data_IF_627302170443
#
_entry.id   IF_627302170443
#
_cell.length_a   1.000
_cell.length_b   1.000
_cell.length_c   1.000
_cell.angle_alpha   90.00
_cell.angle_beta   90.00
_cell.angle_gamma   90.00
#
_symmetry.space_group_name_H-M   'P 1'
#
loop_
_entity.id
_entity.type
_entity.pdbx_description
1 polymer ?
#
# COMPACT_ATOMS: atom_id res chain seq x y z
N UNK A 1 -2.15 17.91 6.55
CA UNK A 1 -0.96 18.82 5.91
C UNK A 1 0.59 18.92 6.83
N UNK A 2 1.08 17.61 6.68
CA UNK A 2 1.97 17.81 7.72
C UNK A 2 3.36 17.17 6.53
N UNK A 3 2.68 16.18 5.80
CA UNK A 3 3.44 15.49 4.25
C UNK A 3 3.91 16.36 3.26
N UNK A 4 2.89 17.04 3.20
CA UNK A 4 3.43 18.31 2.09
C UNK A 4 4.12 19.51 2.24
N UNK A 5 4.80 19.25 3.17
CA UNK A 5 5.93 20.37 3.78
C UNK A 5 6.84 20.14 2.76
N UNK A 6 7.44 19.20 2.75
CA UNK A 6 8.38 19.34 1.55
C UNK A 6 8.18 20.16 0.35
N UNK A 7 6.55 19.46 -0.20
CA UNK A 7 6.60 20.04 -1.29
C UNK A 7 6.16 21.63 -1.55
N UNK A 8 5.71 22.10 -0.34
CA UNK A 8 5.43 23.37 -0.20
C UNK A 8 6.68 24.33 -0.15
N UNK A 9 7.92 23.71 0.43
CA UNK A 9 9.31 24.53 0.61
C UNK A 9 9.52 24.10 -0.65
N UNK A 10 9.68 22.70 -1.50
CA UNK A 10 10.03 22.94 -2.72
C UNK A 10 9.71 24.15 -3.76
N UNK A 11 7.97 24.18 -3.47
CA UNK A 11 7.42 24.96 -4.74
C UNK A 11 7.98 26.16 -4.43
N UNK A 12 7.84 26.87 -3.13
CA UNK A 12 8.62 28.24 -2.85
C UNK A 12 9.95 28.46 -3.22
N UNK A 13 10.90 27.34 -2.92
CA UNK A 13 12.45 27.67 -3.37
C UNK A 13 12.36 27.46 -4.97
N UNK A 14 11.46 27.01 -5.92
CA UNK A 14 11.40 26.84 -6.83
C UNK A 14 11.28 28.34 -8.06
N UNK A 15 10.16 29.32 -7.01
CA UNK A 15 9.57 29.94 -7.56
C UNK A 15 10.88 31.52 -7.48
N UNK A 16 11.50 31.46 -6.43
CA UNK A 16 12.60 32.28 -6.39
C UNK A 16 14.00 31.83 -6.93
N UNK A 17 13.89 31.20 -8.03
CA UNK A 17 15.57 30.54 -8.42
C UNK A 17 14.90 30.78 -10.52
N UNK A 18 16.21 31.00 -10.94
CA UNK A 18 15.90 31.28 -12.21
C UNK A 18 16.50 29.64 -12.68
N UNK A 19 17.35 28.92 -12.06
CA UNK A 19 17.00 27.54 -12.47
C UNK A 19 16.60 26.41 -11.39
N UNK A 20 16.11 25.65 -12.22
CA UNK A 20 15.11 24.20 -11.71
C UNK A 20 16.33 23.95 -10.15
N UNK A 21 15.42 23.62 -9.74
CA UNK A 21 15.76 22.99 -8.44
C UNK A 21 16.11 21.51 -8.87
N UNK A 22 17.63 21.39 -8.41
CA UNK A 22 18.21 19.92 -8.30
C UNK A 22 17.68 18.78 -7.09
N UNK A 23 16.73 18.04 -7.70
CA UNK A 23 16.00 17.37 -6.84
C UNK A 23 17.02 15.94 -5.85
N UNK A 24 18.15 15.90 -6.20
CA UNK A 24 18.76 15.31 -5.66
C UNK A 24 19.38 15.67 -4.81
N UNK A 25 19.25 17.08 -4.29
CA UNK A 25 19.72 17.84 -3.17
C UNK A 25 18.94 18.64 -2.29
N UNK A 26 17.95 18.85 -3.02
CA UNK A 26 16.37 19.48 -2.36
C UNK A 26 16.21 18.78 -1.16
N UNK A 27 16.33 17.54 -1.35
CA UNK A 27 15.86 16.62 0.45
C UNK A 27 16.92 16.73 1.39
N UNK A 28 18.14 16.76 1.08
CA UNK A 28 19.25 16.44 1.86
C UNK A 28 19.28 18.27 2.45
N UNK A 29 19.13 19.30 1.52
CA UNK A 29 19.21 20.51 2.41
C UNK A 29 18.35 20.59 3.03
N UNK A 30 16.83 20.37 2.55
CA UNK A 30 15.67 20.41 3.31
C UNK A 30 16.11 19.93 4.81
N UNK A 31 16.13 18.72 4.73
CA UNK A 31 16.28 17.90 6.09
C UNK A 31 17.40 18.55 7.17
N UNK A 32 18.50 18.83 6.74
CA UNK A 32 19.46 19.65 7.67
C UNK A 32 18.61 21.11 7.94
N UNK A 33 17.69 21.47 7.51
CA UNK A 33 17.16 22.77 7.67
C UNK A 33 16.31 22.33 8.78
N UNK A 34 15.47 21.62 8.52
CA UNK A 34 14.24 21.60 9.63
C UNK A 34 14.77 20.48 10.67
N UNK A 35 15.75 19.39 10.29
CA UNK A 35 16.06 18.68 11.13
C UNK A 35 17.50 18.45 11.96
N UNK A 36 17.27 18.13 13.08
CA UNK A 36 19.11 18.17 13.53
C UNK A 36 19.80 16.95 13.40
N UNK A 37 20.86 17.99 13.11
CA UNK A 37 22.43 17.14 12.74
C UNK A 37 22.14 15.81 12.07
N UNK A 38 22.51 15.38 13.81
CA UNK A 38 22.24 13.87 14.04
C UNK A 38 21.04 12.74 12.91
N UNK A 39 20.12 13.64 12.59
CA UNK A 39 19.10 12.86 12.30
C UNK A 39 18.57 12.99 10.75
N UNK A 40 19.31 14.32 10.11
CA UNK A 40 18.89 14.80 9.16
C UNK A 40 18.90 14.08 8.08
N UNK A 41 20.07 13.17 8.00
CA UNK A 41 20.64 12.15 6.80
C UNK A 41 19.45 11.11 6.87
N UNK A 42 19.16 10.74 8.14
CA UNK A 42 17.71 9.54 7.88
C UNK A 42 16.97 9.64 7.58
N UNK A 43 16.15 11.32 8.05
CA UNK A 43 15.18 11.19 7.37
C UNK A 43 15.21 12.07 5.91
N UNK A 44 16.23 12.20 5.50
CA UNK A 44 16.86 12.60 4.35
C UNK A 44 16.13 10.83 3.17
N UNK A 45 16.85 10.21 3.72
CA UNK A 45 16.82 8.66 2.97
C UNK A 45 15.57 8.38 3.31
N UNK A 46 14.29 8.63 4.35
CA UNK A 46 13.15 8.61 4.37
C UNK A 46 12.36 9.34 3.44
N UNK A 47 12.58 10.83 3.05
CA UNK A 47 11.95 10.97 1.64
C UNK A 47 12.37 10.41 0.48
N UNK A 48 13.37 10.34 0.24
CA UNK A 48 13.80 9.88 -0.83
C UNK A 48 13.42 8.65 -1.20
N UNK A 49 13.39 7.89 -0.07
CA UNK A 49 12.58 6.25 -0.24
C UNK A 49 10.70 6.30 -0.72
N UNK A 50 10.15 7.78 -0.05
CA UNK A 50 8.62 7.86 -0.29
C UNK A 50 8.60 8.53 -1.94
N UNK A 51 9.45 9.24 -2.01
CA UNK A 51 9.71 9.70 -3.24
C UNK A 51 9.69 8.34 -4.07
N UNK A 52 10.71 7.49 -4.29
CA UNK A 52 10.76 6.67 -5.26
C UNK A 52 9.05 5.92 -4.84
N UNK A 53 8.90 5.33 -3.32
CA UNK A 53 7.43 4.72 -3.64
C UNK A 53 6.49 5.46 -4.38
N UNK A 54 6.36 6.21 -4.25
CA UNK A 54 4.88 7.23 -5.01
C UNK A 54 5.32 7.39 -6.32
N UNK A 55 6.51 7.13 -7.11
CA UNK A 55 6.61 7.22 -8.39
C UNK A 55 6.42 5.87 -8.82
N UNK A 56 6.68 5.16 -8.39
CA UNK A 56 6.60 3.47 -8.71
C UNK A 56 5.15 3.36 -8.51
N UNK A 57 4.59 3.36 -7.67
CA UNK A 57 3.22 3.13 -7.70
C UNK A 57 2.22 3.85 -8.51
N UNK A 58 2.66 5.41 -8.32
CA UNK A 58 1.83 5.95 -9.35
C UNK A 58 1.96 5.88 -10.94
N UNK A 59 3.32 5.08 -10.97
CA UNK A 59 3.41 4.40 -12.55
C UNK A 59 2.34 3.12 -12.70
N UNK A 60 2.36 2.08 -11.85
CA UNK A 60 1.74 1.25 -11.48
C UNK A 60 0.20 1.56 -12.10
N UNK A 61 -0.46 2.41 -11.35
CA UNK A 61 -2.27 2.62 -10.56
C UNK A 61 -2.60 3.46 -10.95
N UNK A 62 -1.82 4.80 -11.11
CA UNK A 62 -2.07 5.75 -11.24
C UNK A 62 -2.31 6.61 -10.15
N UNK A 63 -3.37 7.15 -9.72
CA UNK A 63 -4.19 7.97 -8.36
C UNK A 63 -3.90 7.10 -7.42
N UNK A 64 -2.92 7.02 -6.40
CA UNK A 64 -2.81 5.41 -5.52
C UNK A 64 -3.96 6.28 -4.30
N UNK A 65 -4.57 7.73 -3.71
CA UNK A 65 -5.65 7.76 -3.18
C UNK A 65 -7.16 7.44 -3.43
N UNK A 66 -7.01 7.26 -4.87
CA UNK A 66 -8.17 6.58 -5.31
C UNK A 66 -8.11 5.35 -5.71
N UNK A 67 -6.92 4.44 -6.14
CA UNK A 67 -7.04 3.25 -6.56
C UNK A 67 -6.89 2.53 -5.00
N UNK A 68 -6.55 2.97 -3.87
CA UNK A 68 -6.49 2.02 -2.65
C UNK A 68 -7.75 1.46 -2.60
N UNK A 69 -9.33 2.03 -2.63
CA UNK A 69 -10.28 1.59 -2.52
C UNK A 69 -10.99 0.84 -3.48
N UNK A 70 -10.41 0.73 -5.11
CA UNK A 70 -10.83 0.51 -5.53
C UNK A 70 -10.43 -1.26 -5.46
N UNK A 71 -11.54 -2.01 -6.53
CA UNK A 71 -12.00 -3.46 -6.30
C UNK A 71 -10.85 -4.23 -6.65
N UNK A 72 -9.59 -4.49 -6.38
CA UNK A 72 -8.45 -5.23 -7.01
C UNK A 72 -8.95 -6.42 -7.45
N UNK A 73 -9.82 -7.23 -7.69
CA UNK A 73 -10.11 -7.83 -9.15
C UNK A 73 -11.09 -7.63 -9.94
N UNK A 74 -11.31 -6.23 -10.07
CA UNK A 74 -11.98 -5.71 -10.80
C UNK A 74 -10.85 -5.75 -13.18
N UNK A 75 -11.10 -6.03 -13.68
CA UNK A 75 -10.91 -6.00 -14.88
C UNK A 75 -9.87 -4.93 -15.48
N UNK A 76 -10.20 -3.44 -14.92
CA UNK A 76 -9.80 -2.28 -14.41
C UNK A 76 -8.23 -2.65 -13.82
N UNK A 77 -8.49 -2.83 -12.41
CA UNK A 77 -7.14 -3.35 -11.58
C UNK A 77 -5.97 -4.62 -12.05
N UNK A 78 -6.96 -5.86 -12.22
CA UNK A 78 -5.77 -6.82 -13.13
C UNK A 78 -5.33 -6.85 -14.39
N UNK A 79 -5.79 -5.46 -15.00
CA UNK A 79 -4.67 -5.10 -15.97
C UNK A 79 -4.13 -4.23 -15.56
N UNK A 80 -4.03 -3.68 -14.66
CA UNK A 80 -2.80 -2.40 -14.04
C UNK A 80 -1.96 -3.67 -13.41
N UNK A 81 -2.34 -4.59 -12.55
CA UNK A 81 -0.91 -5.83 -11.97
C UNK A 81 -0.41 -6.13 -13.40
N UNK A 82 -1.26 -6.75 -14.46
CA UNK A 82 -0.57 -7.80 -15.48
C UNK A 82 0.44 -6.80 -16.10
N UNK A 83 0.20 -5.35 -16.13
CA UNK A 83 0.86 -4.24 -17.21
C UNK A 83 1.98 -3.79 -16.04
N UNK A 84 2.31 -4.24 -15.02
CA UNK A 84 2.92 -3.31 -13.95
C UNK A 84 3.71 -4.32 -12.75
N UNK A 85 3.63 -5.04 -12.43
CA UNK A 85 4.27 -5.81 -11.78
C UNK A 85 5.24 -5.39 -11.19
N UNK A 86 6.57 -4.82 -11.94
CA UNK A 86 7.75 -4.78 -11.20
C UNK A 86 7.47 -3.41 -10.67
N UNK A 87 6.80 -2.63 -11.12
CA UNK A 87 6.61 -1.31 -10.56
C UNK A 87 5.76 -1.37 -9.23
N UNK A 88 4.36 -2.17 -9.16
CA UNK A 88 4.57 -2.32 -8.22
C UNK A 88 5.55 -3.40 -6.67
N UNK A 89 6.00 -4.19 -7.06
CA UNK A 89 6.83 -4.77 -6.20
C UNK A 89 8.05 -3.63 -6.11
N UNK A 90 9.35 -3.03 -6.69
CA UNK A 90 9.27 -2.27 -6.30
C UNK A 90 9.23 -1.32 -5.68
N UNK A 91 7.48 -0.39 -5.45
CA UNK A 91 7.31 0.47 -5.38
C UNK A 91 6.95 -0.16 -3.33
N UNK A 92 6.93 -1.28 -3.58
CA UNK A 92 6.76 -1.74 -2.18
C UNK A 92 7.97 -1.95 -1.35
N UNK A 93 9.51 -2.42 -2.04
CA UNK A 93 10.77 -2.18 -2.02
C UNK A 93 11.31 -1.13 -0.84
N UNK A 94 10.65 0.40 -2.04
CA UNK A 94 10.94 1.52 -1.49
C UNK A 94 9.60 2.06 -0.36
N UNK A 95 8.72 1.69 -0.56
CA UNK A 95 7.85 2.16 1.38
C UNK A 95 8.38 1.22 2.25
N UNK A 96 8.75 -0.13 2.27
CA UNK A 96 9.71 -0.87 3.42
C UNK A 96 10.78 -0.08 3.58
N UNK A 97 11.59 0.41 2.86
CA UNK A 97 12.87 0.99 3.00
C UNK A 97 12.64 2.51 3.35
N UNK A 98 11.51 3.10 3.31
CA UNK A 98 11.43 4.55 4.20
C UNK A 98 10.57 4.28 5.59
N UNK A 99 9.89 2.92 5.60
CA UNK A 99 8.96 2.82 7.23
C UNK A 99 10.23 2.83 7.58
N UNK A 100 11.90 1.31 7.41
CA UNK A 100 12.47 1.22 8.40
C UNK A 100 13.45 2.51 8.56
N UNK A 101 13.74 3.86 7.82
CA UNK A 101 14.14 5.12 8.31
C UNK A 101 13.48 5.29 9.31
N UNK A 102 11.43 5.97 8.55
CA UNK A 102 11.18 6.56 9.85
C UNK A 102 10.34 6.07 10.91
N UNK A 103 10.82 4.64 11.15
CA UNK A 103 10.64 4.23 12.62
C UNK A 103 12.25 4.69 13.56
N UNK A 104 13.41 4.24 12.45
CA UNK A 104 14.51 4.63 13.48
C UNK A 104 14.34 6.13 13.79
N UNK A 105 14.11 6.97 13.06
CA UNK A 105 14.14 8.10 13.65
C UNK A 105 13.08 8.84 14.08
N UNK A 106 11.55 8.09 14.47
CA UNK A 106 10.92 8.14 16.01
C UNK A 106 11.51 7.76 17.31
N UNK A 107 12.68 6.57 16.66
CA UNK A 107 13.34 6.29 18.46
C UNK A 107 13.99 7.26 19.18
N UNK A 108 14.27 8.67 18.14
CA UNK A 108 14.66 9.53 18.71
C UNK A 108 14.18 10.75 18.85
N UNK A 109 12.76 11.03 19.16
CA UNK A 109 12.05 11.52 20.01
C UNK A 109 11.27 12.94 19.07
N UNK A 110 12.60 12.63 17.97
CA UNK A 110 12.12 14.87 17.14
C UNK A 110 11.28 14.61 16.17
N UNK A 111 10.03 15.40 16.27
CA UNK A 111 9.19 15.92 14.87
C UNK A 111 8.37 14.66 15.13
N UNK A 112 7.98 14.03 16.33
CA UNK A 112 7.38 12.33 16.19
C UNK A 112 5.97 12.69 15.28
N UNK A 113 5.42 13.52 15.33
CA UNK A 113 3.95 13.97 14.81
C UNK A 113 4.38 14.14 13.03
N UNK A 114 5.20 14.70 12.80
CA UNK A 114 5.08 14.79 11.25
C UNK A 114 6.08 13.47 10.90
N UNK A 115 7.29 12.89 11.41
CA UNK A 115 7.83 11.38 11.23
C UNK A 115 6.36 10.14 11.53
N UNK A 116 5.34 10.11 11.59
CA UNK A 116 4.45 9.56 12.25
C UNK A 116 3.43 9.32 11.03
N UNK A 117 2.67 10.73 10.26
CA UNK A 117 2.64 10.84 9.64
C UNK A 117 3.24 10.55 7.87
N UNK A 118 4.40 10.91 8.27
CA UNK A 118 5.34 10.26 6.99
C UNK A 118 5.32 8.69 7.38
N UNK A 119 5.36 7.94 8.02
CA UNK A 119 5.18 6.54 8.60
C UNK A 119 4.02 6.16 8.22
N UNK A 120 3.01 6.89 8.25
CA UNK A 120 1.58 6.18 7.77
C UNK A 120 1.24 6.61 6.28
N UNK A 121 1.76 7.35 5.99
CA UNK A 121 2.00 7.78 3.77
C UNK A 121 2.70 6.39 3.24
N UNK A 122 4.17 5.90 3.94
CA UNK A 122 4.86 4.76 4.00
C UNK A 122 3.82 3.74 3.65
N UNK A 123 3.09 3.50 5.00
CA UNK A 123 2.67 2.10 5.15
C UNK A 123 0.97 2.39 4.35
N UNK A 124 0.59 3.36 4.16
CA UNK A 124 -0.60 3.56 2.85
C UNK A 124 0.15 2.53 1.35
N UNK A 125 1.11 3.53 0.81
CA UNK A 125 2.11 3.17 -0.49
C UNK A 125 2.11 1.73 -0.47
N UNK A 126 2.40 1.01 0.71
CA UNK A 126 2.84 -0.25 0.88
C UNK A 126 1.68 -1.33 0.12
N UNK A 127 0.62 -0.63 1.34
CA UNK A 127 -0.76 -1.32 1.21
C UNK A 127 -1.06 -1.78 -0.22
N UNK A 128 -0.91 -0.16 -0.77
CA UNK A 128 -1.64 0.11 -2.16
C UNK A 128 -1.24 -1.19 -3.30
N UNK A 129 0.52 -1.39 -3.14
CA UNK A 129 0.76 -2.06 -4.14
C UNK A 129 0.61 -3.30 -3.59
N UNK A 130 0.99 -3.84 -2.30
CA UNK A 130 0.32 -5.55 -1.89
C UNK A 130 -0.87 -5.92 -2.29
N UNK A 131 -1.74 -4.78 -2.23
CA UNK A 131 -3.66 -5.42 -2.38
C UNK A 131 -3.46 -5.49 -3.88
N UNK A 132 -2.50 -4.56 -4.50
CA UNK A 132 -2.95 -5.37 -6.65
C UNK A 132 -2.04 -6.33 -6.49
N UNK A 133 -0.70 -6.89 -5.83
CA UNK A 133 -0.17 -7.74 -6.39
C UNK A 133 -0.82 -8.90 -5.26
N UNK A 134 -1.49 -9.11 -4.91
CA UNK A 134 -2.11 -10.44 -3.86
C UNK A 134 -3.39 -10.79 -4.81
N UNK A 135 -3.90 -9.35 -5.10
CA UNK A 135 -5.31 -9.86 -5.72
C UNK A 135 -4.67 -10.43 -7.32
N UNK A 136 -3.45 -9.41 -8.22
CA UNK A 136 -3.23 -10.41 -9.53
C UNK A 136 -2.72 -11.87 -9.29
N UNK A 137 -1.84 -12.30 -7.99
CA UNK A 137 -1.38 -13.56 -7.76
C UNK A 137 -2.73 -14.54 -7.69
N UNK A 138 -3.60 -14.27 -6.91
CA UNK A 138 -4.85 -14.99 -7.01
C UNK A 138 -5.33 -15.09 -7.73
N UNK A 139 -5.77 -14.15 -8.80
CA UNK A 139 -6.28 -14.29 -10.17
C UNK A 139 -5.55 -15.31 -11.13
N UNK A 140 -4.01 -15.19 -11.00
CA UNK A 140 -3.02 -15.67 -11.73
C UNK A 140 -3.36 -17.45 -11.51
N UNK A 141 -3.13 -17.47 -10.39
CA UNK A 141 -2.87 -18.80 -9.18
C UNK A 141 -4.54 -19.57 -10.09
N UNK A 142 -5.75 -18.36 -9.73
CA UNK A 142 -6.70 -19.18 -10.00
C UNK A 142 -6.98 -19.79 -11.52
N UNK A 143 -6.18 -19.04 -12.51
CA UNK A 143 -6.31 -18.97 -14.05
C UNK A 143 -5.12 -20.55 -14.44
N UNK A 144 -4.33 -20.31 -13.62
CA UNK A 144 -3.02 -21.34 -13.78
C UNK A 144 -4.03 -23.23 -13.29
N UNK A 145 -4.57 -22.91 -12.70
CA UNK A 145 -5.58 -23.97 -12.10
C UNK A 145 -6.97 -24.40 -12.70
N UNK A 146 -7.26 -23.18 -13.16
CA UNK A 146 -8.58 -24.00 -14.14
C UNK A 146 -8.21 -24.40 -15.70
N UNK A 147 -6.98 -24.59 -15.78
CA UNK A 147 -6.28 -24.93 -17.10
C UNK A 147 -5.79 -26.39 -16.78
N UNK A 148 -4.93 -26.45 -15.18
CA UNK A 148 -4.16 -27.46 -14.66
C UNK A 148 -4.97 -28.14 -13.75
N UNK A 149 -5.42 -29.27 -13.87
CA UNK A 149 -6.02 -30.02 -12.86
C UNK A 149 -5.52 -30.85 -12.48
N UNK A 150 -4.54 -29.70 -11.65
CA UNK A 150 -3.24 -30.64 -10.16
C UNK A 150 -3.92 -30.21 -9.29
N UNK A 151 -4.93 -30.52 -8.05
CA UNK A 151 -5.57 -30.73 -7.18
C UNK A 151 -4.86 -30.47 -6.05
N UNK A 152 -3.51 -31.05 -5.83
CA UNK A 152 -2.82 -31.11 -4.83
C UNK A 152 -2.40 -30.17 -4.72
N UNK A 153 -1.87 -29.85 -5.82
CA UNK A 153 -0.80 -28.12 -5.96
C UNK A 153 -1.88 -27.07 -5.85
N UNK A 154 -3.19 -27.47 -6.08
CA UNK A 154 -3.95 -26.17 -6.06
C UNK A 154 -4.30 -26.15 -4.63
N UNK A 155 -4.39 -27.42 -3.82
CA UNK A 155 -5.08 -27.07 -2.33
C UNK A 155 -3.20 -26.88 -1.68
N UNK A 156 -2.53 -27.19 -1.85
CA UNK A 156 -0.86 -26.17 -1.36
C UNK A 156 -1.09 -24.87 -1.45
N UNK A 157 -1.31 -24.44 -3.04
CA UNK A 157 -1.27 -22.72 -3.02
C UNK A 157 -2.63 -21.74 -2.07
N UNK A 158 -3.90 -22.87 -2.39
CA UNK A 158 -5.22 -22.23 -1.20
C UNK A 158 -4.92 -22.10 0.37
N UNK A 159 -3.89 -22.82 0.45
CA UNK A 159 -3.11 -22.93 1.63
C UNK A 159 -2.60 -21.13 2.36
N UNK A 160 -2.10 -20.65 0.88
CA UNK A 160 -0.95 -19.68 0.96
C UNK A 160 -1.96 -18.45 0.97
N UNK A 161 -3.17 -18.76 0.34
CA UNK A 161 -4.29 -17.72 -0.09
C UNK A 161 -5.38 -17.62 1.51
N UNK A 162 -5.40 -18.59 2.13
CA UNK A 162 -6.54 -18.97 2.64
C UNK A 162 -6.20 -19.56 4.30
N UNK A 163 -5.17 -19.72 4.21
CA UNK A 163 -4.88 -20.15 5.86
C UNK A 163 -5.29 -19.56 6.94
N UNK A 164 -5.75 -19.54 7.95
CA UNK A 164 -6.83 -18.97 8.78
C UNK A 164 -5.33 -17.93 10.06
N UNK A 165 -4.60 -18.45 9.86
CA UNK A 165 -3.31 -17.32 10.72
C UNK A 165 -2.46 -16.43 10.07
N UNK A 166 -1.56 -17.32 8.51
CA UNK A 166 -0.73 -17.06 7.77
C UNK A 166 -1.22 -17.37 6.55
N UNK A 167 -1.68 -16.00 5.96
CA UNK A 167 -2.07 -16.13 4.37
C UNK A 167 -2.08 -14.80 3.58
N UNK A 168 -1.87 -14.53 2.39
CA UNK A 168 -2.40 -13.54 1.86
C UNK A 168 -3.38 -12.28 1.83
N UNK A 169 -4.82 -13.18 2.65
CA UNK A 169 -6.02 -12.54 2.86
C UNK A 169 -5.84 -11.88 4.73
N UNK A 170 -4.99 -13.10 5.31
CA UNK A 170 -5.15 -12.68 6.40
C UNK A 170 -3.81 -10.87 6.86
N UNK A 171 -3.06 -11.36 6.23
CA UNK A 171 -1.68 -9.97 5.76
C UNK A 171 -2.75 -8.90 5.52
N UNK A 172 -3.87 -8.76 4.35
CA UNK A 172 -5.22 -7.80 4.40
C UNK A 172 -5.68 -7.37 5.26
N UNK A 173 -6.03 -8.25 6.23
CA UNK A 173 -7.06 -7.94 7.32
C UNK A 173 -6.05 -7.05 8.60
N UNK A 174 -4.88 -7.66 8.51
CA UNK A 174 -3.53 -6.62 9.32
C UNK A 174 -3.35 -5.73 8.67
N UNK A 175 -2.79 -5.26 7.51
CA UNK A 175 -2.67 -4.33 6.79
C UNK A 175 -3.84 -3.20 6.93
N UNK A 176 -5.06 -3.52 6.35
CA UNK A 176 -6.22 -2.20 6.54
C UNK A 176 -6.42 -2.25 8.03
N UNK A 177 -6.04 -2.88 9.14
CA UNK A 177 -6.45 -2.56 10.42
C UNK A 177 -5.78 -1.62 10.73
N UNK A 178 -3.81 -2.27 10.74
CA UNK A 178 -3.08 -1.23 11.12
C UNK A 178 -2.55 0.46 10.78
N UNK A 179 -3.17 0.29 9.14
CA UNK A 179 -3.53 1.28 8.38
C UNK A 179 -4.38 2.26 9.07
N UNK A 180 -5.62 1.56 9.42
CA UNK A 180 -6.96 2.34 10.03
C UNK A 180 -6.30 3.36 11.09
N UNK A 181 -5.79 2.62 12.32
CA UNK A 181 -5.16 2.95 13.33
C UNK A 181 -4.79 3.94 13.40
N UNK A 182 -3.24 3.54 12.05
CA UNK A 182 -2.09 4.99 12.05
C UNK A 182 -2.96 5.90 11.18
N UNK A 183 -3.86 5.96 10.18
CA UNK A 183 -4.54 7.07 9.84
C UNK A 183 -5.14 7.52 11.18
N UNK A 184 -6.43 7.17 11.84
CA UNK A 184 -6.88 7.52 12.94
C UNK A 184 -5.91 8.42 13.67
N UNK A 185 -5.12 7.70 14.01
CA UNK A 185 -4.08 9.12 14.74
C UNK A 185 -2.99 9.95 14.55
N UNK A 186 -2.50 9.62 12.42
CA UNK A 186 -2.43 10.85 12.14
C UNK A 186 -3.21 12.10 11.79
N UNK A 187 -4.38 11.26 11.78
CA UNK A 187 -5.43 12.30 11.45
C UNK A 187 -5.52 13.22 12.87
N UNK A 188 -5.87 12.72 14.01
CA UNK A 188 -5.78 13.52 14.96
C UNK A 188 -5.00 14.09 15.70
N UNK A 189 -3.55 13.91 15.33
CA UNK A 189 -2.89 14.74 15.75
C UNK A 189 -2.63 16.44 14.73
N UNK A 190 -3.21 16.26 13.69
CA UNK A 190 -3.33 17.58 12.70
C UNK A 190 -4.98 18.13 12.81
N UNK A 191 -5.67 17.46 12.48
CA UNK A 191 -7.22 17.62 12.71
C UNK A 191 -7.90 17.63 13.70
N UNK A 192 -9.08 18.35 13.60
CA UNK A 192 -10.37 17.61 14.55
C UNK A 192 -11.15 16.65 14.28
N UNK A 193 -11.92 15.77 15.30
CA UNK A 193 -12.68 14.63 15.04
C UNK A 193 -13.54 14.69 13.76
N UNK A 194 -13.84 16.23 13.23
CA UNK A 194 -14.97 16.51 12.45
C UNK A 194 -14.46 15.89 10.97
N UNK A 195 -15.46 14.98 10.52
CA UNK A 195 -15.00 14.44 9.20
C UNK A 195 -14.26 12.97 9.31
N UNK A 196 -13.43 12.75 10.40
CA UNK A 196 -12.75 11.63 10.69
C UNK A 196 -13.87 10.11 10.63
N UNK A 197 -15.14 10.08 10.86
CA UNK A 197 -15.68 9.06 10.53
C UNK A 197 -16.19 8.36 8.83
N UNK A 198 -15.64 9.61 8.50
CA UNK A 198 -15.65 8.94 6.77
C UNK A 198 -14.19 8.37 6.54
N UNK A 199 -13.14 8.90 6.08
CA UNK A 199 -12.19 7.61 6.15
C UNK A 199 -12.18 6.56 7.21
N UNK A 200 -12.79 5.99 8.34
CA UNK A 200 -12.68 4.66 8.95
C UNK A 200 -13.55 4.09 8.24
N UNK A 201 -15.13 4.67 7.94
CA UNK A 201 -15.37 3.87 7.37
C UNK A 201 -15.16 3.13 5.89
N UNK A 202 -14.54 3.86 5.28
CA UNK A 202 -13.77 3.32 3.93
C UNK A 202 -12.98 2.35 4.88
N UNK A 203 -12.47 2.11 5.43
CA UNK A 203 -11.59 0.43 5.48
C UNK A 203 -12.20 -0.46 6.51
N UNK A 204 -13.10 -0.01 6.92
CA UNK A 204 -14.49 -0.88 6.80
C UNK A 204 -15.15 -1.58 5.96
N UNK A 205 -15.44 -0.78 4.84
CA UNK A 205 -15.53 -1.39 3.69
C UNK A 205 -14.63 -2.27 3.21
N UNK A 206 -13.05 -1.85 3.15
CA UNK A 206 -11.95 -2.57 2.46
C UNK A 206 -12.04 -3.78 3.36
N UNK A 207 -12.25 -3.80 4.65
CA UNK A 207 -12.02 -4.87 5.73
C UNK A 207 -13.05 -6.38 4.94
N UNK A 208 -14.31 -5.32 5.36
CA UNK A 208 -15.41 -6.53 4.97
C UNK A 208 -15.70 -6.63 3.99
N UNK A 209 -15.01 -5.74 2.73
CA UNK A 209 -14.91 -7.20 1.30
C UNK A 209 -13.54 -8.03 1.45
N UNK A 210 -12.23 -7.60 2.26
CA UNK A 210 -11.71 -8.64 2.08
C UNK A 210 -12.30 -10.40 2.85
N UNK A 211 -13.02 -9.66 3.94
CA UNK A 211 -13.98 -11.16 4.61
C UNK A 211 -14.83 -11.88 3.78
N UNK A 212 -15.46 -11.26 3.18
CA UNK A 212 -16.00 -11.49 1.30
C UNK A 212 -15.30 -12.41 0.76
N UNK A 213 -14.47 -11.69 0.08
CA UNK A 213 -13.34 -12.13 -0.58
C UNK A 213 -12.83 -13.85 0.16
N UNK A 214 -12.28 -13.86 1.25
CA UNK A 214 -11.80 -15.03 1.98
C UNK A 214 -12.93 -16.19 1.75
N UNK A 215 -14.27 -16.02 2.48
CA UNK A 215 -15.34 -16.68 2.51
C UNK A 215 -15.34 -17.48 0.35
N UNK A 216 -15.40 -16.46 0.17
CA UNK A 216 -15.81 -17.01 -1.41
C UNK A 216 -14.51 -18.09 -1.50
N UNK A 217 -13.29 -17.57 -1.57
CA UNK A 217 -12.42 -18.94 -1.61
C UNK A 217 -12.38 -19.49 -0.97
N UNK A 218 -12.58 -19.74 0.18
CA UNK A 218 -12.48 -21.22 0.94
C UNK A 218 -13.70 -22.08 0.68
N UNK A 219 -14.74 -21.17 -0.25
CA UNK A 219 -15.73 -22.24 -0.34
C UNK A 219 -15.30 -23.50 -1.37
N UNK A 220 -13.86 -23.06 -2.37
CA UNK A 220 -12.96 -23.58 -3.10
C UNK A 220 -12.26 -25.08 -2.61
N UNK A 221 -12.15 -24.79 -1.19
CA UNK A 221 -11.61 -25.82 -0.38
C UNK A 221 -12.42 -27.03 -0.54
N UNK A 222 -13.35 -27.28 -0.91
CA UNK A 222 -13.85 -28.95 -1.36
C UNK A 222 -14.65 -28.94 -2.63
N UNK A 223 -13.74 -27.99 -3.20
CA UNK A 223 -13.87 -28.29 -4.74
C UNK A 223 -13.22 -29.50 -5.70
N UNK A 224 -14.12 -30.74 -6.15
CA UNK A 224 -13.44 -31.85 -6.89
C UNK A 224 -13.34 -31.77 -8.17
N UNK A 225 -12.33 -32.97 -8.90
CA UNK A 225 -11.55 -32.79 -9.83
C UNK A 225 -12.43 -33.38 -10.86
N UNK A 226 -13.74 -33.49 -11.08
CA UNK A 226 -14.62 -33.19 -11.84
C UNK A 226 -15.72 -31.96 -12.06
N UNK A 227 -15.57 -30.99 -11.13
CA UNK A 227 -16.02 -30.07 -11.16
C UNK A 227 -15.25 -28.77 -12.53
N UNK A 228 -15.26 -27.82 -12.63
CA UNK A 228 -14.73 -26.43 -13.52
C UNK A 228 -14.76 -25.23 -11.96
N UNK A 229 -13.26 -25.04 -12.23
CA UNK A 229 -13.15 -23.70 -11.37
C UNK A 229 -13.67 -22.63 -11.93
N UNK A 230 -14.50 -21.94 -11.04
CA UNK A 230 -15.55 -20.85 -11.47
C UNK A 230 -14.59 -19.41 -11.64
N UNK A 231 -14.71 -19.00 -12.61
CA UNK A 231 -13.96 -17.59 -13.41
C UNK A 231 -13.37 -16.51 -12.04
N UNK A 232 -12.46 -15.98 -12.17
CA UNK A 232 -12.04 -14.73 -11.09
C UNK A 232 -13.06 -13.77 -11.16
N UNK A 233 -13.75 -13.60 -12.52
CA UNK A 233 -15.08 -12.41 -12.68
C UNK A 233 -16.14 -13.22 -11.83
N UNK A 234 -16.20 -14.40 -11.80
CA UNK A 234 -17.73 -14.99 -11.06
C UNK A 234 -17.79 -14.95 -9.51
N UNK A 235 -16.31 -15.24 -9.05
CA UNK A 235 -16.17 -15.27 -7.90
C UNK A 235 -15.84 -14.50 -7.27
N UNK A 236 -14.84 -14.11 -7.80
CA UNK A 236 -14.33 -11.93 -7.15
C UNK A 236 -14.61 -10.69 -7.24
N UNK A 237 -15.15 -10.41 -8.13
CA UNK A 237 -16.37 -9.44 -8.73
C UNK A 237 -17.53 -9.45 -7.24
N UNK A 238 -16.84 -8.63 -6.12
CA UNK A 238 -18.09 -8.74 -5.60
C UNK A 238 -19.18 -7.23 -5.50
N UNK A 239 -19.88 -7.12 -6.02
CA UNK A 239 -20.65 -5.63 -5.25
C UNK A 239 -20.85 -5.40 -4.17
#
# INVERSE_FOLDING_TARGET
MRLSWPDMAYGSSASWQSQPIDQTRFFQEYTQIIYPSKMAATIEKAHLALMKSESFIRKAVGQSDFEIWENPFSAKSLKMYESNKENLHRGRLAAEEAQIYLMNALKSGIDTVTLFAMLTGAKRLDFVAQKYLYAGDIADMLKKYSKQRDLKEFRMMMGEVTAYYHSKIVDMFDAIVENKEMFRKAWLNEYTSFRLGVPMAKFDIELQYWFKIQKRLDSLRNYKDNEELPSVTSLLQVE
#
